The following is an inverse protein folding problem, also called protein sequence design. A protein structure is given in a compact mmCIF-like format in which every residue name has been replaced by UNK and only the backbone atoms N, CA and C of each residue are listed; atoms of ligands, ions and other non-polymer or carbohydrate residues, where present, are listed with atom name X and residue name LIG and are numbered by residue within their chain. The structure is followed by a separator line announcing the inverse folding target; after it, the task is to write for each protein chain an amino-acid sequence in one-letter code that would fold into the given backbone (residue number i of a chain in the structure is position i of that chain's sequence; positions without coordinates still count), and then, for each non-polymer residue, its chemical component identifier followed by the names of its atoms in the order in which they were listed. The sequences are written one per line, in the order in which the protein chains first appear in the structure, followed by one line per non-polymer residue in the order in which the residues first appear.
data_IF_104186069335
#
_entry.id   IF_104186069335
#
_cell.length_a   1.000
_cell.length_b   1.000
_cell.length_c   1.000
_cell.angle_alpha   90.00
_cell.angle_beta   90.00
_cell.angle_gamma   90.00
#
_symmetry.space_group_name_H-M   'P 1'
#
loop_
_entity.id
_entity.type
_entity.pdbx_description
1 polymer ?
#
# COMPACT_ATOMS: atom_id res chain seq x y z
N UNK A 1 -0.66 -11.26 -21.54
CA UNK A 1 -1.18 -10.79 -20.47
C UNK A 1 -0.87 -9.30 -20.74
N UNK A 2 0.56 -9.08 -20.67
CA UNK A 2 0.77 -7.47 -20.47
C UNK A 2 0.85 -6.84 -21.72
N UNK A 3 1.29 -7.36 -23.00
CA UNK A 3 0.97 -6.65 -23.85
C UNK A 3 -0.17 -6.20 -24.29
N UNK A 4 -1.71 -6.90 -23.70
CA UNK A 4 -2.66 -6.06 -23.49
C UNK A 4 -2.93 -5.24 -22.34
N UNK A 5 -1.85 -5.65 -21.14
CA UNK A 5 -2.38 -4.33 -20.16
C UNK A 5 -2.11 -2.88 -20.83
N UNK A 6 -0.68 -2.95 -21.36
CA UNK A 6 -0.28 -1.54 -21.82
C UNK A 6 -1.29 -0.77 -23.01
N UNK A 7 -2.09 -1.53 -23.24
CA UNK A 7 -3.40 -0.98 -24.38
C UNK A 7 -4.32 -0.73 -23.32
N UNK A 8 -4.71 -0.87 -22.07
CA UNK A 8 -5.85 -0.36 -21.03
C UNK A 8 -5.85 1.31 -21.26
N UNK A 9 -7.61 1.49 -21.02
CA UNK A 9 -7.41 3.18 -20.90
C UNK A 9 -8.00 3.00 -19.42
N UNK A 10 -7.01 3.53 -18.66
CA UNK A 10 -7.10 3.07 -17.25
C UNK A 10 -8.15 4.45 -16.52
N UNK A 11 -8.39 5.46 -17.44
CA UNK A 11 -9.36 6.28 -17.44
C UNK A 11 -10.83 5.56 -16.74
N UNK A 12 -10.89 4.16 -17.35
CA UNK A 12 -12.13 3.55 -17.67
C UNK A 12 -12.62 3.28 -16.67
N UNK A 13 -11.83 2.73 -15.54
CA UNK A 13 -11.64 2.35 -14.03
C UNK A 13 -11.79 3.23 -12.79
N UNK A 14 -13.01 2.72 -11.60
CA UNK A 14 -12.11 3.47 -10.69
C UNK A 14 -11.32 3.19 -9.76
N UNK A 15 -10.76 4.54 -9.26
CA UNK A 15 -9.27 4.14 -8.22
C UNK A 15 -9.44 2.84 -7.85
N UNK A 16 -10.33 2.28 -7.20
CA UNK A 16 -10.28 1.56 -5.90
C UNK A 16 -9.63 0.15 -7.03
N UNK A 17 -9.94 0.10 -8.45
CA UNK A 17 -9.61 -1.12 -8.93
C UNK A 17 -8.20 -1.31 -9.45
N UNK A 18 -7.75 -0.19 -9.63
CA UNK A 18 -6.26 0.59 -10.47
C UNK A 18 -4.88 0.42 -9.59
N UNK A 19 -5.20 -0.05 -7.86
CA UNK A 19 -3.58 -0.62 -6.93
C UNK A 19 -3.26 -1.12 -7.57
N UNK A 20 -4.03 -2.85 -7.89
CA UNK A 20 -3.05 -3.82 -8.23
C UNK A 20 -2.51 -3.57 -9.69
N UNK A 21 -3.54 -3.05 -10.58
CA UNK A 21 -2.74 -2.88 -12.00
C UNK A 21 -1.22 -1.58 -11.64
N UNK A 22 -1.63 -0.86 -10.92
CA UNK A 22 -0.33 -0.19 -10.59
C UNK A 22 1.05 -0.60 -10.08
N UNK A 23 0.75 -1.54 -9.04
CA UNK A 23 2.04 -2.07 -8.68
C UNK A 23 2.61 -3.20 -9.57
N UNK A 24 1.95 -3.50 -10.73
CA UNK A 24 1.83 -4.74 -11.95
C UNK A 24 2.62 -3.79 -12.67
N UNK A 25 2.44 -2.53 -12.92
CA UNK A 25 3.47 -1.43 -14.26
C UNK A 25 4.80 -1.01 -13.43
N UNK A 26 4.86 -0.94 -11.99
CA UNK A 26 5.47 -0.99 -11.20
C UNK A 26 6.86 -1.82 -11.10
N UNK A 27 6.01 -2.69 -10.94
CA UNK A 27 7.03 -3.85 -11.04
C UNK A 27 7.94 -4.39 -12.24
N UNK A 28 6.81 -4.39 -13.51
CA UNK A 28 7.80 -4.76 -14.97
C UNK A 28 8.24 -3.44 -15.24
N UNK A 29 8.02 -2.11 -15.08
CA UNK A 29 9.26 -1.07 -15.54
C UNK A 29 10.28 -1.15 -14.53
N UNK A 30 10.39 -1.09 -13.10
CA UNK A 30 11.38 -1.86 -12.61
C UNK A 30 12.53 -3.06 -13.28
N UNK A 31 11.76 -3.84 -13.63
CA UNK A 31 11.94 -5.29 -14.24
C UNK A 31 12.82 -5.07 -15.50
N UNK A 32 12.13 -4.19 -16.30
CA UNK A 32 12.45 -4.34 -17.64
C UNK A 32 13.44 -3.57 -17.91
N UNK A 33 13.84 -2.08 -17.01
CA UNK A 33 15.03 -1.43 -17.16
C UNK A 33 16.11 -1.86 -16.01
N UNK A 34 16.37 -3.16 -15.42
CA UNK A 34 17.45 -3.76 -15.28
C UNK A 34 17.29 -5.07 -16.45
N UNK A 35 16.66 -5.31 -16.91
CA UNK A 35 16.63 -6.90 -18.02
C UNK A 35 15.90 -6.28 -19.27
N UNK A 36 16.97 -5.67 -20.03
CA UNK A 36 16.41 -5.04 -21.33
C UNK A 36 15.48 -6.14 -22.46
N UNK A 37 16.35 -7.55 -22.30
CA UNK A 37 15.55 -8.34 -23.17
C UNK A 37 13.95 -8.60 -22.66
N UNK A 38 13.34 -8.17 -21.69
CA UNK A 38 11.91 -8.36 -21.43
C UNK A 38 11.00 -7.46 -21.99
N UNK A 39 11.72 -6.48 -23.08
CA UNK A 39 10.85 -5.79 -23.88
C UNK A 39 10.31 -6.04 -24.70
N UNK A 40 10.75 -7.28 -25.33
CA UNK A 40 10.05 -8.34 -26.45
C UNK A 40 8.67 -8.48 -25.74
N UNK A 41 8.68 -8.94 -24.45
CA UNK A 41 7.27 -9.69 -23.89
C UNK A 41 6.60 -8.98 -23.29
N UNK A 42 6.87 -7.85 -22.42
CA UNK A 42 6.21 -7.05 -21.86
C UNK A 42 5.93 -5.18 -22.21
N UNK A 43 6.75 -5.10 -23.37
CA UNK A 43 7.14 -3.57 -24.11
C UNK A 43 7.80 -2.87 -23.58
N UNK A 44 8.12 -1.61 -24.48
CA UNK A 44 8.94 -0.85 -24.05
C UNK A 44 8.67 0.34 -22.50
N UNK A 45 9.62 0.04 -21.42
CA UNK A 45 9.28 1.19 -20.56
C UNK A 45 8.55 2.02 -20.71
N UNK A 46 8.72 3.05 -20.99
CA UNK A 46 8.17 4.31 -21.53
C UNK A 46 6.65 4.39 -21.57
N UNK A 47 5.94 3.15 -22.23
CA UNK A 47 4.63 2.93 -22.49
C UNK A 47 4.13 2.30 -20.62
N UNK A 48 5.28 1.52 -20.35
CA UNK A 48 4.64 1.01 -18.48
C UNK A 48 4.83 2.50 -18.12
N UNK A 49 5.76 3.04 -18.20
CA UNK A 49 5.89 4.61 -17.09
C UNK A 49 4.43 5.04 -17.28
N UNK A 50 3.65 5.94 -18.52
CA UNK A 50 2.95 6.30 -18.83
C UNK A 50 1.48 5.98 -18.13
N UNK A 51 1.27 5.09 -18.35
CA UNK A 51 0.05 4.06 -17.57
C UNK A 51 0.50 4.41 -16.05
N UNK A 52 1.40 3.72 -15.28
CA UNK A 52 1.54 3.93 -13.88
C UNK A 52 1.70 5.79 -13.58
N UNK A 53 1.57 6.72 -14.46
CA UNK A 53 1.78 7.70 -14.09
C UNK A 53 0.63 8.78 -14.04
N UNK A 54 -0.18 8.30 -15.02
CA UNK A 54 -2.21 8.25 -15.28
C UNK A 54 -2.58 7.86 -14.05
N UNK A 55 -2.67 6.80 -13.28
CA UNK A 55 -2.93 5.73 -12.63
C UNK A 55 -2.41 7.23 -11.31
N UNK A 56 -1.25 7.65 -11.48
CA UNK A 56 -0.81 8.38 -9.85
C UNK A 56 -1.22 10.09 -10.11
N UNK A 57 -1.80 10.52 -11.19
CA UNK A 57 -2.59 11.40 -11.36
C UNK A 57 -4.17 11.02 -10.85
N UNK A 58 -4.92 10.40 -11.47
CA UNK A 58 -5.86 9.54 -10.38
C UNK A 58 -5.84 10.10 -8.85
N UNK A 59 -4.97 9.46 -8.52
CA UNK A 59 -5.46 9.32 -7.13
C UNK A 59 -4.95 10.87 -6.69
N UNK A 60 -3.76 11.26 -7.21
CA UNK A 60 -3.44 12.98 -6.18
C UNK A 60 -4.65 13.54 -6.90
N UNK A 61 -5.59 13.39 -7.56
CA UNK A 61 -6.86 14.10 -7.42
C UNK A 61 -7.70 13.69 -6.55
N UNK A 62 -7.44 12.57 -6.26
CA UNK A 62 -8.65 11.80 -5.31
C UNK A 62 -8.21 12.76 -3.54
N UNK A 63 -6.89 12.59 -3.32
CA UNK A 63 -6.11 12.91 -2.20
C UNK A 63 -7.10 14.02 -1.39
N UNK A 64 -7.49 15.11 -2.19
CA UNK A 64 -8.13 16.29 -1.69
C UNK A 64 -9.89 16.79 -1.96
N UNK A 65 -10.15 15.47 -2.45
CA UNK A 65 -11.58 15.03 -2.37
C UNK A 65 -12.43 15.02 -0.93
N UNK A 66 -12.64 15.17 -0.23
CA UNK A 66 -13.71 15.04 1.12
C UNK A 66 -14.78 14.40 1.26
N UNK A 67 -15.31 13.83 0.02
CA UNK A 67 -16.50 12.58 -0.20
C UNK A 67 -15.21 11.42 -0.42
N UNK A 68 -13.89 11.06 -0.20
CA UNK A 68 -13.27 10.12 -0.61
C UNK A 68 -13.20 9.62 0.86
N UNK A 69 -13.56 8.24 1.42
CA UNK A 69 -13.17 7.89 2.76
C UNK A 69 -11.86 8.15 3.05
N UNK A 70 -11.23 8.21 4.35
CA UNK A 70 -9.79 8.19 4.67
C UNK A 70 -9.00 7.18 4.14
N UNK A 71 -9.67 5.98 4.46
CA UNK A 71 -9.08 4.87 4.63
C UNK A 71 -8.52 5.06 2.85
N UNK A 72 -9.44 5.25 1.89
CA UNK A 72 -9.04 5.25 0.81
C UNK A 72 -8.52 6.00 0.45
N UNK A 73 -8.02 7.32 0.68
CA UNK A 73 -6.91 8.27 0.54
C UNK A 73 -6.06 8.03 0.88
N UNK A 74 -5.80 7.46 2.48
CA UNK A 74 -4.94 6.39 2.88
C UNK A 74 -3.49 5.66 1.49
N UNK A 75 -4.78 4.58 1.51
CA UNK A 75 -4.78 3.65 0.07
C UNK A 75 -3.95 4.50 -0.79
N UNK A 76 -4.44 5.63 -1.67
CA UNK A 76 -3.83 6.10 -2.49
C UNK A 76 -2.70 6.75 -2.33
N UNK A 77 -2.85 7.55 -1.15
CA UNK A 77 -1.19 8.16 -0.79
C UNK A 77 -0.08 7.00 -0.46
N UNK A 78 -0.49 5.85 0.23
CA UNK A 78 0.71 4.86 0.33
C UNK A 78 0.93 4.54 -1.04
N UNK A 79 0.33 4.31 -2.14
CA UNK A 79 0.41 3.87 -3.55
C UNK A 79 1.51 4.69 -3.74
N UNK A 80 0.83 6.43 -4.07
CA UNK A 80 1.70 7.28 -4.33
C UNK A 80 3.06 7.12 -3.82
N UNK A 81 3.70 7.03 -2.64
CA UNK A 81 4.79 6.92 -2.40
C UNK A 81 5.51 5.69 -2.86
N UNK A 82 4.72 4.53 -2.91
CA UNK A 82 5.39 3.12 -3.50
C UNK A 82 5.74 4.11 -5.63
N UNK A 83 4.92 4.91 -6.09
CA UNK A 83 5.41 5.42 -7.37
C UNK A 83 7.14 6.56 -7.11
N UNK A 84 6.87 7.00 -6.32
CA UNK A 84 8.19 7.89 -5.67
C UNK A 84 9.21 6.53 -5.21
N UNK A 85 8.91 6.05 -4.74
CA UNK A 85 9.97 4.71 -4.89
C UNK A 85 10.69 4.35 -5.74
N UNK A 86 9.90 4.33 -7.23
CA UNK A 86 10.49 3.93 -8.26
C UNK A 86 10.59 4.98 -9.36
N UNK A 87 9.93 6.22 -9.26
CA UNK A 87 10.35 7.08 -10.46
C UNK A 87 11.05 8.18 -9.16
N UNK A 88 11.24 8.48 -8.34
CA UNK A 88 11.64 9.79 -7.33
C UNK A 88 11.67 10.94 -7.84
N UNK A 89 9.94 10.88 -7.56
CA UNK A 89 9.18 12.42 -7.91
C UNK A 89 8.68 12.68 -6.70
N UNK A 90 9.57 13.45 -5.91
CA UNK A 90 9.27 14.11 -4.81
C UNK A 90 7.74 15.01 -4.23
N UNK A 91 7.05 15.12 -5.38
CA UNK A 91 5.67 15.43 -5.87
C UNK A 91 4.69 14.19 -4.93
N UNK A 92 4.95 12.96 -5.35
CA UNK A 92 4.28 11.62 -4.42
C UNK A 92 4.50 11.70 -3.24
N UNK A 93 6.19 11.32 -2.69
CA UNK A 93 6.09 11.60 -1.66
C UNK A 93 5.54 12.81 -0.70
N UNK A 94 5.59 13.99 -1.15
CA UNK A 94 4.81 15.24 -0.65
C UNK A 94 3.51 15.14 -0.07
N UNK A 95 2.72 14.22 -1.44
CA UNK A 95 1.45 13.89 -0.94
C UNK A 95 0.93 12.81 -0.19
N UNK A 96 1.72 11.83 -0.06
CA UNK A 96 1.57 10.87 1.10
C UNK A 96 1.96 11.61 2.07
N UNK A 97 2.95 12.20 2.55
CA UNK A 97 3.41 12.80 3.91
C UNK A 97 2.20 13.65 4.32
N UNK A 98 1.39 14.58 3.41
CA UNK A 98 0.28 15.42 3.44
C UNK A 98 -0.99 14.95 4.29
N UNK A 99 -1.08 13.50 3.79
CA UNK A 99 -2.12 12.88 3.95
C UNK A 99 -1.65 11.70 5.51
N UNK A 100 -0.72 11.80 5.86
CA UNK A 100 -0.23 11.08 6.39
C UNK A 100 -0.58 11.82 8.20
N UNK A 101 -0.01 13.17 7.79
CA UNK A 101 0.12 14.42 8.69
C UNK A 101 -1.69 14.85 9.28
N UNK A 102 -2.53 14.66 8.20
CA UNK A 102 -3.62 14.89 8.36
C UNK A 102 -4.39 14.01 9.29
N UNK A 103 -4.18 12.33 9.07
CA UNK A 103 -4.57 11.70 9.87
C UNK A 103 -3.85 11.68 11.35
N UNK A 104 -2.50 12.31 11.73
CA UNK A 104 -2.17 12.67 12.93
C UNK A 104 -2.85 13.28 13.62
N UNK A 105 -3.41 14.51 12.77
CA UNK A 105 -3.96 15.55 13.19
C UNK A 105 -5.45 15.59 13.87
N UNK A 106 -6.04 14.54 13.43
CA UNK A 106 -7.39 14.06 13.96
C UNK A 106 -6.86 13.09 15.20
N UNK A 107 -6.23 12.99 15.81
CA UNK A 107 -5.92 12.14 16.63
C UNK A 107 -7.36 12.38 18.20
N UNK A 108 -7.42 12.17 18.42
CA UNK A 108 -8.35 12.16 20.15
C UNK A 108 -7.44 11.46 20.72
N UNK A 109 -6.97 12.14 22.70
CA UNK A 109 -6.12 11.48 23.56
C UNK A 109 -5.09 10.84 22.94
N UNK A 110 -3.95 10.97 21.97
CA UNK A 110 -3.32 10.70 21.15
C UNK A 110 -3.64 8.80 20.40
N UNK A 111 -4.74 9.01 20.38
CA UNK A 111 -5.46 7.22 19.70
C UNK A 111 -5.85 7.92 18.40
N UNK A 112 -5.51 7.25 17.21
CA UNK A 112 -6.40 7.14 15.73
C UNK A 112 -7.46 6.87 16.13
N UNK A 113 -8.06 7.70 15.23
CA UNK A 113 -9.95 7.89 15.21
C UNK A 113 -10.57 6.65 14.59
N UNK A 114 -11.51 6.14 15.14
CA UNK A 114 -11.95 4.59 14.56
C UNK A 114 -11.65 4.56 12.97
N UNK A 115 -12.20 5.66 11.88
CA UNK A 115 -12.55 5.24 10.43
C UNK A 115 -10.76 5.03 10.17
N UNK A 116 -10.08 5.77 11.16
CA UNK A 116 -8.65 5.70 10.62
C UNK A 116 -7.89 4.52 10.37
N UNK A 117 -9.09 3.71 11.90
CA UNK A 117 -7.97 2.26 11.76
C UNK A 117 -8.27 1.48 10.69
N UNK A 118 -7.10 1.54 10.20
CA UNK A 118 -7.39 0.11 9.01
C UNK A 118 -5.97 0.06 8.23
N UNK A 119 -6.06 -1.06 7.58
CA UNK A 119 -4.91 -1.74 7.35
C UNK A 119 -4.00 -0.52 5.94
N UNK A 120 -5.21 0.21 5.04
CA UNK A 120 -4.32 1.25 4.13
C UNK A 120 -3.59 2.33 5.21
N UNK A 121 -4.05 3.17 6.17
CA UNK A 121 -3.63 3.80 7.47
C UNK A 121 -2.59 3.42 7.73
N UNK A 122 -2.39 2.34 7.83
CA UNK A 122 -0.87 1.25 8.63
C UNK A 122 -0.57 1.41 7.93
N UNK A 123 -0.38 1.14 6.59
CA UNK A 123 0.71 0.89 5.44
C UNK A 123 1.12 2.26 4.87
N UNK A 124 0.44 3.43 4.53
CA UNK A 124 0.71 4.90 4.30
C UNK A 124 1.60 5.26 5.80
N UNK A 125 1.56 4.91 6.74
CA UNK A 125 2.11 5.44 8.41
C UNK A 125 3.61 4.78 8.14
N UNK A 126 3.65 3.18 7.74
CA UNK A 126 5.27 2.29 7.54
C UNK A 126 5.63 3.44 6.18
N UNK A 127 4.99 3.59 5.51
CA UNK A 127 5.72 4.37 4.27
C UNK A 127 6.68 5.92 4.20
N UNK A 128 5.59 6.53 5.82
CA UNK A 128 5.93 7.80 6.21
C UNK A 128 6.81 7.62 6.86
N UNK A 129 7.18 6.60 7.47
CA UNK A 129 8.21 6.60 8.56
C UNK A 129 8.92 5.76 7.75
N UNK A 130 9.36 4.84 6.24
CA UNK A 130 10.48 4.84 5.95
C UNK A 130 10.68 5.56 4.83
N UNK A 131 10.42 6.54 4.28
CA UNK A 131 11.01 7.72 3.55
C UNK A 131 11.10 8.92 4.22
N UNK A 132 10.59 9.39 5.10
CA UNK A 132 10.51 10.64 5.60
C UNK A 132 11.25 11.03 6.97
N UNK A 133 11.45 9.67 7.61
CA UNK A 133 11.88 9.14 8.81
C UNK A 133 10.95 9.93 10.37
N UNK A 134 10.14 9.51 9.91
CA UNK A 134 8.98 10.14 10.89
C UNK A 134 8.84 9.43 11.66
N UNK A 135 9.42 8.77 12.93
CA UNK A 135 9.04 8.29 14.15
C UNK A 135 7.65 8.32 14.34
N UNK A 136 6.76 8.88 14.66
CA UNK A 136 5.69 9.61 15.05
C UNK A 136 4.88 7.98 14.31
N UNK A 137 4.80 8.29 12.78
CA UNK A 137 4.20 7.55 12.00
C UNK A 137 4.51 6.42 12.53
N UNK A 138 5.72 5.61 12.77
CA UNK A 138 6.24 4.49 13.14
C UNK A 138 5.91 3.46 14.43
N UNK A 139 5.51 4.36 15.51
CA UNK A 139 4.87 4.25 16.62
C UNK A 139 3.35 3.86 16.56
N UNK A 140 2.71 5.03 15.86
CA UNK A 140 1.10 4.72 15.32
C UNK A 140 1.22 3.66 14.13
N UNK A 141 1.80 3.41 13.77
CA UNK A 141 1.65 1.90 12.85
C UNK A 141 1.94 0.62 13.76
N UNK A 142 2.77 0.80 14.66
CA UNK A 142 3.04 -0.24 15.92
C UNK A 142 2.14 -0.73 16.97
N UNK A 143 0.94 0.46 17.15
CA UNK A 143 0.12 0.34 17.61
C UNK A 143 -1.08 -0.44 17.32
N UNK A 144 -1.01 -0.20 15.89
CA UNK A 144 -2.43 -0.38 14.93
C UNK A 144 -2.11 -2.34 14.93
N UNK A 145 -0.69 -2.66 14.37
CA UNK A 145 -0.33 -3.82 14.14
C UNK A 145 -1.00 -4.44 15.20
N UNK A 146 -0.60 -3.95 16.38
CA UNK A 146 -0.39 -4.80 17.54
C UNK A 146 -1.97 -5.03 17.90
N UNK A 147 -2.74 -4.01 17.20
CA UNK A 147 -4.30 -4.70 18.20
C UNK A 147 -4.83 -5.75 17.04
N UNK A 148 -4.62 -5.33 15.54
CA UNK A 148 -4.63 -6.41 14.49
C UNK A 148 -4.01 -7.97 14.80
N UNK A 149 -3.23 -7.53 15.14
CA UNK A 149 -2.83 -9.35 16.12
C UNK A 149 -3.27 -10.06 16.89
N UNK A 150 -3.93 -8.81 17.82
CA UNK A 150 -4.61 -9.35 19.08
C UNK A 150 -5.84 -9.71 18.12
N UNK A 151 -6.77 -9.37 17.74
CA UNK A 151 -7.85 -10.12 16.85
C UNK A 151 -7.46 -11.16 15.93
N UNK A 152 -6.31 -11.59 15.20
CA UNK A 152 -6.00 -12.41 14.74
C UNK A 152 -5.46 -13.56 15.68
N UNK A 153 -4.82 -13.32 16.95
CA UNK A 153 -4.76 -14.37 18.05
C UNK A 153 -5.93 -14.89 18.80
N UNK A 154 -7.36 -13.87 18.68
CA UNK A 154 -8.11 -14.03 19.28
C UNK A 154 -9.37 -15.44 18.25
N UNK A 155 -8.43 -15.54 16.51
CA UNK A 155 -9.06 -16.18 15.75
C UNK A 155 -10.15 -15.64 14.82
N UNK A 156 -10.07 -14.13 14.81
CA UNK A 156 -10.71 -12.95 13.56
C UNK A 156 -9.70 -13.67 12.35
N UNK A 157 -10.30 -14.39 11.61
CA UNK A 157 -10.14 -14.94 10.12
C UNK A 157 -10.26 -13.72 9.09
N UNK A 158 -10.99 -12.84 9.60
CA UNK A 158 -11.43 -11.33 8.78
C UNK A 158 -10.43 -10.31 8.63
N UNK A 159 -10.08 -10.20 9.94
CA UNK A 159 -8.70 -9.20 10.38
C UNK A 159 -7.39 -10.11 9.79
N UNK A 160 -7.54 -11.14 9.83
CA UNK A 160 -6.06 -11.64 9.35
C UNK A 160 -5.87 -11.58 7.37
N UNK A 161 -7.13 -11.84 6.85
CA UNK A 161 -7.25 -11.60 5.64
C UNK A 161 -7.01 -10.09 5.19
N UNK A 162 -7.18 -9.27 6.04
CA UNK A 162 -7.44 -7.53 5.15
C UNK A 162 -5.87 -6.66 6.05
N UNK A 163 -5.79 -7.78 7.21
CA UNK A 163 -4.46 -7.11 7.87
C UNK A 163 -2.60 -7.66 7.52
N UNK A 164 -2.69 -8.62 6.90
CA UNK A 164 -1.53 -9.56 7.21
C UNK A 164 -0.68 -8.57 6.34
N UNK A 165 -0.94 -8.00 5.09
CA UNK A 165 0.21 -7.48 4.25
C UNK A 165 0.41 -5.82 4.86
N UNK A 166 -0.28 -5.78 5.62
CA UNK A 166 0.11 -3.95 6.39
C UNK A 166 0.93 -4.59 7.39
N UNK A 167 0.70 -5.82 8.28
CA UNK A 167 1.33 -6.07 9.60
C UNK A 167 2.76 -6.91 8.85
N UNK A 168 3.03 -7.45 7.59
CA UNK A 168 3.84 -7.89 7.18
C UNK A 168 5.00 -6.57 6.75
N UNK A 169 4.35 -5.75 5.86
CA UNK A 169 4.75 -4.45 5.77
C UNK A 169 5.84 -3.58 6.87
N UNK A 170 5.21 -3.84 8.20
CA UNK A 170 5.37 -2.78 9.16
C UNK A 170 6.76 -3.71 9.81
N UNK A 171 6.57 -5.07 9.82
CA UNK A 171 7.57 -5.93 10.27
C UNK A 171 8.97 -5.82 9.51
N UNK A 172 8.95 -5.86 8.27
CA UNK A 172 10.24 -5.29 6.73
C UNK A 172 10.39 -3.80 6.86
N UNK A 173 9.49 -3.36 7.79
CA UNK A 173 10.12 -1.60 7.24
C UNK A 173 10.39 -1.04 8.70
N UNK A 174 9.98 -1.67 10.00
CA UNK A 174 10.16 -1.14 11.16
C UNK A 174 11.26 -1.96 12.29
N UNK A 175 10.62 -3.61 12.34
CA UNK A 175 11.72 -4.73 12.22
C UNK A 175 11.38 -4.49 14.40
N UNK A 176 10.84 -3.88 14.58
CA UNK A 176 10.11 -4.22 15.83
C UNK A 176 9.58 -5.28 16.64
N UNK A 177 8.44 -5.98 15.37
CA UNK A 177 7.78 -7.09 15.95
C UNK A 177 8.67 -8.14 16.36
N UNK A 178 8.84 -9.17 17.26
CA UNK A 178 9.22 -10.21 17.43
C UNK A 178 7.82 -10.92 17.13
N UNK A 179 7.22 -10.73 15.80
CA UNK A 179 6.84 -12.02 15.30
C UNK A 179 7.46 -13.58 15.23
N UNK A 180 7.52 -14.78 16.29
CA UNK A 180 8.05 -16.01 15.72
C UNK A 180 8.10 -16.72 14.29
N UNK A 181 8.86 -17.02 13.72
CA UNK A 181 9.00 -17.42 12.36
C UNK A 181 8.37 -18.40 12.13
N UNK A 182 7.67 -19.78 13.23
CA UNK A 182 6.74 -20.39 13.13
C UNK A 182 5.20 -19.88 13.22
N UNK A 183 5.14 -19.04 14.05
CA UNK A 183 3.92 -17.96 13.96
C UNK A 183 3.47 -17.50 12.21
N UNK A 184 4.30 -16.76 11.89
CA UNK A 184 4.34 -15.71 10.54
C UNK A 184 4.23 -16.74 9.47
N UNK A 185 4.83 -18.33 9.58
CA UNK A 185 4.49 -19.46 8.38
C UNK A 185 3.12 -20.06 8.58
N UNK A 186 2.44 -20.15 10.26
CA UNK A 186 1.35 -20.96 10.19
C UNK A 186 -0.10 -20.14 9.49
N UNK A 187 0.47 -18.49 9.84
CA UNK A 187 -0.30 -17.35 9.62
C UNK A 187 -0.91 -17.03 8.12
N UNK A 188 0.35 -17.15 7.68
CA UNK A 188 0.83 -17.60 6.12
C UNK A 188 -0.03 -18.16 5.63
N UNK A 189 0.01 -19.73 5.79
CA UNK A 189 -0.46 -20.85 5.69
C UNK A 189 -1.73 -20.58 5.80
N UNK A 190 -2.33 -20.25 7.16
CA UNK A 190 -3.83 -20.32 7.40
C UNK A 190 -4.48 -18.99 5.86
N UNK A 191 -3.93 -18.16 6.14
CA UNK A 191 -4.64 -17.15 4.99
C UNK A 191 -4.71 -17.28 3.39
N UNK A 192 -3.42 -18.39 2.75
CA UNK A 192 -3.08 -18.96 1.45
C UNK A 192 -4.62 -19.99 1.70
N UNK A 193 -4.97 -21.18 2.67
CA UNK A 193 -6.21 -21.66 2.50
C UNK A 193 -7.82 -20.77 2.87
N UNK A 194 -7.77 -19.96 3.80
CA UNK A 194 -8.95 -18.53 3.38
C UNK A 194 -8.81 -18.14 1.99
N UNK A 195 -8.04 -17.80 1.36
CA UNK A 195 -8.28 -17.44 0.02
C UNK A 195 -8.41 -18.00 -1.23
N UNK A 196 -7.68 -19.67 -0.94
CA UNK A 196 -8.10 -20.83 -2.00
C UNK A 196 -9.23 -21.40 -1.65
N UNK A 197 -9.91 -21.30 -0.65
CA UNK A 197 -11.50 -21.32 -0.40
C UNK A 197 -12.39 -20.62 -1.02
N UNK A 198 -12.40 -19.16 -1.98
CA UNK A 198 -13.15 -18.62 -2.55
C UNK A 198 -13.32 -18.83 -3.87
N UNK A 199 -12.69 -20.16 -4.13
CA UNK A 199 -13.32 -20.00 -5.74
C UNK A 199 -14.28 -21.23 -5.70
#
# INVERSE_FOLDING_TARGET
LYKRLNMLDVRAYSPDQLSGLLHGYLTVYSMVRVYPWLEEDFGHPGGIHEQAKEIARLYSGQLRNEDVPVDKRAGYAADLMDVYQVYSDLGYLKNGVDVAYEILSARENGKIMLPCRTPNVCRLLCNCYYFAGDEECGELAGRLVMEALGYIRGGDRGVLLTWWDAICLYDDVIGTMELPKEEQERLNEERARLLGSVE
#
